data_IF_271144394468
#
_entry.id   IF_271144394468
#
_cell.length_a   1.000
_cell.length_b   1.000
_cell.length_c   1.000
_cell.angle_alpha   90.00
_cell.angle_beta   90.00
_cell.angle_gamma   90.00
#
_symmetry.space_group_name_H-M   'P 1'
#
loop_
_entity.id
_entity.type
_entity.pdbx_description
1 polymer ?
#
# COMPACT_ATOMS: atom_id res chain seq x y z
N UNK A 1 12.42 -19.74 14.54
CA UNK A 1 12.17 -18.59 14.06
C UNK A 1 13.18 -17.57 13.67
N UNK A 2 12.48 -16.84 12.60
CA UNK A 2 13.34 -15.67 11.49
C UNK A 2 13.10 -14.52 11.58
N UNK A 3 13.89 -13.46 11.73
CA UNK A 3 13.50 -12.36 11.08
C UNK A 3 14.72 -11.92 10.30
N UNK A 4 14.11 -11.65 9.01
CA UNK A 4 15.50 -11.61 7.79
C UNK A 4 14.36 -11.38 6.62
N UNK A 5 15.50 -10.58 5.72
CA UNK A 5 14.64 -10.39 4.13
C UNK A 5 15.52 -11.55 3.17
N UNK A 6 15.93 -12.17 4.04
CA UNK A 6 15.85 -13.86 3.33
C UNK A 6 14.76 -14.80 3.80
N UNK A 7 14.18 -15.13 2.82
CA UNK A 7 12.87 -15.71 3.16
C UNK A 7 13.04 -17.69 3.77
N UNK A 8 12.49 -18.28 4.17
CA UNK A 8 12.77 -19.81 3.87
C UNK A 8 12.94 -20.54 2.84
N UNK A 9 14.45 -20.88 2.87
CA UNK A 9 14.74 -21.72 1.57
C UNK A 9 15.85 -20.54 0.74
N UNK A 10 16.09 -19.53 1.00
CA UNK A 10 16.90 -18.79 0.71
C UNK A 10 15.93 -17.76 -0.22
N UNK A 11 14.92 -17.53 -0.36
CA UNK A 11 14.62 -16.53 -1.40
C UNK A 11 14.03 -15.23 -0.95
N UNK A 12 14.85 -13.95 -1.85
CA UNK A 12 14.74 -12.78 -2.36
C UNK A 12 13.65 -12.52 -2.02
N UNK A 13 13.39 -10.94 -1.41
CA UNK A 13 11.94 -10.49 -1.57
C UNK A 13 11.31 -10.25 -2.70
N UNK A 14 12.16 -9.88 -3.92
CA UNK A 14 11.63 -10.16 -5.21
C UNK A 14 11.16 -11.81 -6.39
N UNK A 15 11.93 -12.33 -5.30
CA UNK A 15 11.01 -13.60 -5.45
C UNK A 15 10.23 -13.81 -5.14
N UNK A 16 9.70 -13.88 -3.70
CA UNK A 16 8.40 -13.99 -2.88
C UNK A 16 7.44 -12.50 -3.36
N UNK A 17 7.57 -11.69 -4.12
CA UNK A 17 6.81 -11.11 -4.93
C UNK A 17 6.44 -11.88 -6.07
N UNK A 18 7.03 -12.14 -7.27
CA UNK A 18 7.26 -12.65 -8.13
C UNK A 18 6.13 -14.11 -8.19
N UNK A 19 6.45 -14.89 -7.00
CA UNK A 19 5.72 -15.97 -6.56
C UNK A 19 4.40 -16.09 -6.17
N UNK A 20 3.78 -14.32 -5.68
CA UNK A 20 2.61 -13.96 -5.52
C UNK A 20 1.85 -13.21 -6.45
N UNK A 21 2.47 -13.11 -7.65
CA UNK A 21 1.68 -13.08 -8.78
C UNK A 21 1.76 -11.78 -9.40
N UNK A 22 3.41 -11.30 -8.61
CA UNK A 22 3.38 -9.76 -8.93
C UNK A 22 4.76 -10.04 -10.66
N UNK A 23 4.11 -8.98 -11.28
CA UNK A 23 4.39 -9.05 -12.62
C UNK A 23 6.31 -8.25 -12.88
N UNK A 24 7.37 -8.60 -12.68
CA UNK A 24 8.45 -7.76 -13.36
C UNK A 24 8.56 -7.51 -14.58
N UNK A 25 8.20 -6.43 -15.09
CA UNK A 25 8.60 -6.15 -16.70
C UNK A 25 9.16 -4.94 -17.35
N UNK A 26 9.86 -5.26 -18.36
CA UNK A 26 10.80 -3.70 -18.88
C UNK A 26 11.94 -3.63 -17.76
N UNK A 27 11.60 -2.28 -17.54
CA UNK A 27 12.72 -1.64 -16.47
C UNK A 27 11.97 -1.69 -15.16
N UNK A 28 12.68 -2.65 -13.81
CA UNK A 28 12.01 -2.39 -12.94
C UNK A 28 12.98 -2.15 -11.49
N UNK A 29 12.59 -2.44 -10.59
CA UNK A 29 13.19 -2.32 -9.10
C UNK A 29 12.18 -2.56 -8.09
N UNK A 30 12.69 -2.72 -6.91
CA UNK A 30 12.31 -3.30 -5.65
C UNK A 30 12.87 -3.01 -4.40
N UNK A 31 12.07 -2.58 -3.56
CA UNK A 31 12.56 -2.67 -1.88
C UNK A 31 11.71 -3.82 -0.73
N UNK A 32 12.60 -3.81 0.42
CA UNK A 32 11.64 -4.40 1.26
C UNK A 32 12.28 -3.59 2.63
N UNK A 33 10.85 -3.56 3.92
CA UNK A 33 11.18 -2.76 4.58
C UNK A 33 10.97 -4.32 5.76
N UNK A 34 11.54 -5.00 6.76
CA UNK A 34 10.61 -5.32 7.54
C UNK A 34 10.66 -4.73 9.02
N UNK A 35 9.83 -4.55 10.04
CA UNK A 35 9.38 -4.52 11.24
C UNK A 35 8.67 -5.90 12.32
N UNK A 36 8.92 -5.39 12.97
CA UNK A 36 8.50 -6.37 14.66
C UNK A 36 7.88 -5.75 16.01
N UNK A 37 7.52 -5.65 16.52
CA UNK A 37 6.94 -5.36 17.61
C UNK A 37 6.46 -6.83 18.48
N UNK A 38 6.99 -6.70 19.62
CA UNK A 38 6.24 -8.13 20.50
C UNK A 38 5.80 -7.44 22.02
N UNK A 39 5.63 -8.27 22.66
CA UNK A 39 4.97 -8.10 24.50
C UNK A 39 5.13 -9.56 24.77
N UNK A 40 4.91 -9.05 26.37
CA UNK A 40 5.12 -11.05 27.15
C UNK A 40 3.64 -11.10 27.40
N UNK A 41 2.57 -9.74 27.09
CA UNK A 41 1.47 -9.71 27.48
C UNK A 41 0.41 -10.39 25.52
N UNK A 42 -0.64 -9.84 25.57
CA UNK A 42 -1.75 -10.12 23.75
C UNK A 42 -1.01 -8.90 23.36
N UNK A 43 -1.05 -9.02 21.69
CA UNK A 43 -0.65 -8.15 21.57
C UNK A 43 -1.82 -7.11 20.55
N UNK A 44 -1.80 -6.20 20.77
CA UNK A 44 -2.87 -5.35 19.88
C UNK A 44 -2.46 -5.14 18.47
N UNK A 45 -3.10 -5.03 17.41
CA UNK A 45 -2.62 -4.85 15.97
C UNK A 45 -2.23 -4.32 15.63
N UNK A 46 -3.45 -2.31 16.10
CA UNK A 46 -4.03 -1.60 15.94
C UNK A 46 -2.19 -0.32 16.48
N UNK A 47 -2.08 -1.03 17.55
CA UNK A 47 -1.02 -0.35 18.59
C UNK A 47 0.30 -0.30 17.66
N UNK A 48 0.33 -2.23 17.17
CA UNK A 48 1.25 -2.58 16.75
C UNK A 48 1.46 -1.78 15.12
N UNK A 49 0.49 -1.59 14.67
CA UNK A 49 1.14 -0.47 13.38
C UNK A 49 1.14 0.72 13.68
N UNK A 50 1.22 1.57 15.03
CA UNK A 50 1.69 2.57 15.10
C UNK A 50 3.01 2.52 15.20
N UNK A 51 3.70 1.77 16.27
CA UNK A 51 4.87 0.99 16.61
C UNK A 51 5.61 0.63 15.16
N UNK A 52 5.06 0.02 14.56
CA UNK A 52 5.96 -0.45 12.90
C UNK A 52 6.11 0.89 12.23
N UNK A 53 5.30 1.79 12.06
CA UNK A 53 6.15 2.83 11.54
C UNK A 53 6.29 3.78 11.74
N UNK A 54 6.29 4.16 12.89
CA UNK A 54 7.35 5.38 13.83
C UNK A 54 8.85 4.52 14.16
N UNK A 55 9.01 3.30 14.10
CA UNK A 55 9.92 2.18 14.17
C UNK A 55 11.02 2.40 12.33
N UNK A 56 9.88 2.36 11.34
CA UNK A 56 10.35 2.54 10.32
C UNK A 56 10.74 3.66 9.90
N UNK A 57 10.03 4.60 9.94
CA UNK A 57 10.63 6.31 10.02
C UNK A 57 11.47 7.06 10.29
N UNK A 58 11.90 6.26 11.55
CA UNK A 58 13.22 6.99 12.25
C UNK A 58 14.11 6.30 11.47
N UNK A 59 14.18 4.92 11.20
CA UNK A 59 15.45 4.43 11.08
C UNK A 59 15.46 4.86 9.45
N UNK A 60 16.66 5.33 9.48
CA UNK A 60 17.11 6.37 7.81
C UNK A 60 17.02 5.27 6.55
N UNK A 61 17.21 3.99 6.81
CA UNK A 61 17.48 3.14 5.66
C UNK A 61 15.82 2.71 5.25
N UNK A 62 15.52 2.48 6.21
CA UNK A 62 13.72 1.93 5.96
C UNK A 62 12.85 3.29 5.51
N UNK A 63 13.17 4.71 6.23
CA UNK A 63 12.68 5.85 5.32
C UNK A 63 12.77 5.78 3.70
N UNK A 64 14.47 5.31 3.77
CA UNK A 64 14.97 5.79 2.20
C UNK A 64 14.23 4.67 1.22
N UNK A 65 13.95 3.79 2.02
CA UNK A 65 13.07 2.69 0.52
C UNK A 65 11.70 3.74 0.67
N UNK A 66 11.19 4.30 1.31
CA UNK A 66 9.51 4.30 1.84
C UNK A 66 9.43 5.46 0.89
N UNK A 67 10.31 6.46 1.02
CA UNK A 67 10.28 7.53 0.16
C UNK A 67 11.55 7.79 -1.03
N UNK A 68 11.95 6.73 -1.72
CA UNK A 68 12.53 6.44 -3.08
C UNK A 68 11.92 6.87 -4.56
N UNK A 69 11.87 7.81 -5.18
CA UNK A 69 11.16 8.44 -6.21
C UNK A 69 11.46 7.23 -7.71
N UNK A 70 12.02 6.19 -7.25
CA UNK A 70 11.53 4.99 -8.35
C UNK A 70 10.36 4.17 -7.62
N UNK A 71 9.78 4.34 -7.35
CA UNK A 71 9.27 3.20 -6.50
C UNK A 71 7.67 3.61 -6.67
N UNK A 72 7.05 2.99 -7.67
CA UNK A 72 5.44 3.52 -7.85
C UNK A 72 4.13 2.49 -7.16
N UNK A 73 4.71 1.14 -6.24
CA UNK A 73 3.62 0.47 -6.05
C UNK A 73 4.14 0.04 -4.54
N UNK A 74 3.09 -0.66 -3.51
CA UNK A 74 3.80 -0.72 -2.77
C UNK A 74 3.00 -2.02 -1.90
N UNK A 75 2.97 -3.30 -1.73
CA UNK A 75 2.06 -4.16 -0.90
C UNK A 75 2.55 -4.11 0.90
N UNK A 76 1.61 -4.30 1.28
CA UNK A 76 1.85 -4.65 3.15
C UNK A 76 1.26 -5.30 3.21
N UNK A 77 1.54 -6.20 4.53
CA UNK A 77 1.33 -7.49 5.24
C UNK A 77 1.75 -7.46 6.85
N UNK A 78 0.79 -7.69 7.33
CA UNK A 78 0.72 -7.55 8.92
C UNK A 78 0.16 -8.96 8.94
N UNK A 79 0.85 -9.90 9.93
CA UNK A 79 1.03 -11.14 10.60
C UNK A 79 0.82 -11.06 11.90
N UNK A 80 0.31 -11.41 12.76
CA UNK A 80 -0.06 -11.51 14.60
C UNK A 80 0.92 -13.02 14.34
N UNK A 81 1.34 -13.80 15.31
CA UNK A 81 2.32 -14.37 16.36
C UNK A 81 3.33 -14.73 17.28
N UNK A 82 3.59 -16.04 17.41
CA UNK A 82 5.09 -16.32 18.36
C UNK A 82 5.87 -16.05 17.89
N UNK A 83 6.53 -15.23 18.74
CA UNK A 83 8.45 -15.01 17.93
C UNK A 83 9.34 -15.25 18.97
N UNK A 84 10.39 -15.94 19.48
CA UNK A 84 11.47 -16.12 20.19
C UNK A 84 13.01 -14.95 19.61
N UNK A 85 12.84 -14.10 20.40
CA UNK A 85 14.18 -13.74 20.26
C UNK A 85 15.06 -14.08 21.57
N UNK A 86 16.18 -14.07 21.33
CA UNK A 86 17.27 -14.13 23.00
C UNK A 86 16.68 -15.23 23.94
N UNK A 87 15.92 -16.14 22.90
CA UNK A 87 15.32 -17.37 24.34
C UNK A 87 13.97 -16.83 25.03
N UNK A 88 13.57 -15.57 24.96
CA UNK A 88 12.29 -14.79 25.34
C UNK A 88 11.26 -15.20 24.06
N UNK A 89 10.19 -16.06 24.45
CA UNK A 89 8.98 -15.99 23.39
C UNK A 89 8.04 -14.78 24.00
N UNK A 90 7.70 -14.11 22.97
CA UNK A 90 6.79 -12.56 22.47
C UNK A 90 5.43 -13.15 21.92
N UNK A 91 4.20 -12.44 22.34
CA UNK A 91 3.56 -11.93 21.18
C UNK A 91 3.35 -10.94 20.49
N UNK A 92 3.57 -11.50 19.32
CA UNK A 92 4.00 -10.28 18.45
C UNK A 92 3.32 -10.07 17.01
N UNK A 93 3.76 -8.88 16.34
CA UNK A 93 3.38 -8.26 15.12
C UNK A 93 4.42 -8.05 14.57
N UNK A 94 4.12 -8.89 13.48
CA UNK A 94 5.26 -8.73 12.13
C UNK A 94 4.93 -7.65 10.95
N UNK A 95 5.16 -6.79 10.22
CA UNK A 95 5.25 -6.17 9.25
C UNK A 95 5.99 -6.20 7.97
N UNK A 96 5.70 -6.46 6.99
CA UNK A 96 6.57 -6.94 5.73
C UNK A 96 5.75 -5.02 4.85
N UNK A 97 6.51 -4.17 4.36
CA UNK A 97 6.16 -3.52 3.02
C UNK A 97 7.42 -3.85 2.18
N UNK A 98 6.50 -4.72 0.79
CA UNK A 98 7.54 -4.21 -0.43
C UNK A 98 6.91 -3.19 -0.83
N UNK A 99 8.25 -2.58 -1.75
CA UNK A 99 7.91 -1.93 -2.57
C UNK A 99 8.41 -2.06 -4.03
N UNK A 100 7.83 -1.43 -5.52
CA UNK A 100 8.41 -2.10 -6.19
C UNK A 100 8.22 -0.82 -7.49
N UNK A 101 8.40 -0.93 -8.84
CA UNK A 101 7.81 -0.47 -9.97
C UNK A 101 8.24 -1.50 -11.10
N UNK A 102 7.39 -1.18 -11.75
CA UNK A 102 7.74 -2.59 -13.09
C UNK A 102 6.94 -1.86 -14.54
N UNK A 103 7.73 -1.89 -15.10
CA UNK A 103 7.40 -0.88 -16.47
C UNK A 103 7.37 0.61 -16.48
N UNK A 104 6.35 0.48 -17.33
CA UNK A 104 6.17 2.33 -17.46
C UNK A 104 4.74 2.44 -17.21
N UNK A 105 4.49 1.84 -16.24
CA UNK A 105 2.85 2.16 -15.55
C UNK A 105 2.69 3.14 -14.51
N UNK A 106 1.82 4.37 -15.16
CA UNK A 106 1.04 4.90 -14.03
C UNK A 106 -0.14 4.74 -13.64
N UNK A 107 -0.42 5.25 -12.33
CA UNK A 107 -1.72 5.27 -11.39
C UNK A 107 -1.93 6.01 -11.28
N UNK A 108 -4.04 6.14 -11.13
CA UNK A 108 -4.69 7.10 -10.15
C UNK A 108 -4.78 6.16 -9.09
N UNK A 109 -4.48 6.83 -7.84
CA UNK A 109 -4.55 6.56 -6.38
C UNK A 109 -5.44 6.84 -5.52
N UNK A 110 -6.37 6.79 -4.54
CA UNK A 110 -6.71 7.22 -3.57
C UNK A 110 -7.37 6.52 -3.03
N UNK A 111 -8.69 7.42 -1.68
CA UNK A 111 -9.47 6.90 -0.64
C UNK A 111 -10.86 7.67 -1.04
N UNK A 112 -11.73 7.26 -1.09
CA UNK A 112 -13.22 7.41 -0.93
C UNK A 112 -13.80 7.37 0.43
N UNK A 113 -13.81 8.99 1.01
CA UNK A 113 -14.00 8.82 2.49
C UNK A 113 -15.19 9.62 2.64
N UNK A 114 -15.68 9.92 4.05
CA UNK A 114 -16.66 10.69 4.35
C UNK A 114 -15.98 11.22 5.68
N UNK A 115 -15.56 12.36 5.57
CA UNK A 115 -14.65 13.47 6.46
C UNK A 115 -15.88 13.72 7.38
N UNK A 116 -15.82 12.81 8.50
CA UNK A 116 -16.84 12.80 9.64
C UNK A 116 -16.73 14.48 10.71
N UNK A 117 -15.13 14.25 10.64
CA UNK A 117 -14.40 15.19 11.38
C UNK A 117 -13.64 16.84 11.20
N UNK A 118 -14.05 16.58 9.70
CA UNK A 118 -13.99 17.77 8.70
C UNK A 118 -12.51 18.48 8.95
N UNK A 119 -11.70 17.67 8.97
CA UNK A 119 -10.19 17.86 9.00
C UNK A 119 -9.63 17.77 7.51
N UNK A 120 -9.75 17.59 6.86
CA UNK A 120 -9.53 17.11 5.36
C UNK A 120 -8.91 16.11 4.85
N UNK A 121 -8.72 15.38 5.84
CA UNK A 121 -8.14 13.94 5.77
C UNK A 121 -8.76 12.61 6.19
N UNK A 122 -8.14 11.75 5.48
CA UNK A 122 -8.50 10.53 5.71
C UNK A 122 -8.83 10.06 7.12
N UNK A 123 -9.34 9.43 7.91
CA UNK A 123 -9.26 8.79 9.07
C UNK A 123 -9.97 7.14 9.16
N UNK A 124 -9.36 6.82 9.77
CA UNK A 124 -9.44 5.12 10.07
C UNK A 124 -11.13 5.11 10.76
N UNK A 125 -12.04 4.47 9.22
CA UNK A 125 -13.46 4.16 9.78
C UNK A 125 -14.22 5.09 9.09
N UNK A 126 -13.50 6.11 8.73
CA UNK A 126 -14.37 7.18 7.26
C UNK A 126 -14.27 6.31 6.10
N UNK A 127 -13.79 5.61 5.73
CA UNK A 127 -13.61 4.84 4.27
C UNK A 127 -14.92 4.29 3.57
N UNK A 128 -15.28 4.56 2.29
CA UNK A 128 -16.88 4.12 1.26
C UNK A 128 -16.30 2.66 0.36
N UNK A 129 -16.93 2.36 0.45
CA UNK A 129 -16.81 1.04 -0.23
C UNK A 129 -17.60 1.39 -1.56
N UNK A 130 -17.74 0.84 -2.55
CA UNK A 130 -18.34 0.45 -3.72
C UNK A 130 -18.70 1.20 -4.80
N UNK A 131 -17.88 2.40 -4.43
CA UNK A 131 -17.26 3.57 -5.29
C UNK A 131 -16.53 2.90 -6.86
N UNK A 132 -17.27 3.01 -8.06
CA UNK A 132 -16.45 2.78 -9.17
C UNK A 132 -15.87 3.86 -10.18
N UNK A 133 -14.32 3.33 -9.90
CA UNK A 133 -13.28 4.64 -10.69
C UNK A 133 -13.09 3.95 -11.94
N UNK A 134 -12.91 4.63 -13.03
CA UNK A 134 -13.39 4.12 -14.13
C UNK A 134 -12.20 5.11 -15.30
N UNK A 135 -11.46 4.13 -15.94
CA UNK A 135 -10.39 4.83 -17.29
C UNK A 135 -10.33 4.43 -18.37
N UNK A 136 -10.51 5.07 -19.42
CA UNK A 136 -10.57 4.40 -20.61
C UNK A 136 -10.90 2.84 -20.55
N UNK A 137 -11.76 2.19 -19.95
CA UNK A 137 -13.10 1.23 -20.28
C UNK A 137 -12.01 0.11 -18.63
N UNK A 138 -11.41 0.82 -18.16
CA UNK A 138 -10.63 -0.16 -16.75
C UNK A 138 -11.18 0.74 -15.72
N UNK A 139 -11.23 -0.11 -14.57
CA UNK A 139 -12.18 0.15 -13.03
C UNK A 139 -11.20 -0.60 -12.18
N UNK A 140 -11.64 0.31 -11.48
CA UNK A 140 -11.24 -0.07 -9.69
C UNK A 140 -12.58 -0.01 -8.93
N UNK A 141 -12.77 -0.70 -8.06
CA UNK A 141 -13.55 -0.60 -6.96
C UNK A 141 -12.97 -0.39 -5.74
N UNK A 142 -13.17 0.84 -4.77
CA UNK A 142 -13.26 1.28 -3.68
C UNK A 142 -13.55 -0.06 -2.49
N UNK A 143 -12.89 -0.26 -1.45
CA UNK A 143 -12.78 -1.50 -0.80
C UNK A 143 -13.05 -0.92 0.56
N UNK A 144 -13.69 -1.01 1.41
CA UNK A 144 -14.00 -0.83 2.86
C UNK A 144 -13.34 0.02 3.44
N UNK A 145 -12.02 0.04 3.19
CA UNK A 145 -11.42 1.37 3.71
C UNK A 145 -11.49 2.03 2.75
N UNK A 146 -12.24 2.53 1.80
CA UNK A 146 -12.36 3.57 1.10
C UNK A 146 -11.19 3.48 -0.32
N UNK A 147 -9.98 2.42 -0.18
CA UNK A 147 -8.84 2.56 -0.97
C UNK A 147 -9.30 2.18 -2.25
N UNK A 148 -8.45 2.67 -3.37
CA UNK A 148 -8.35 2.49 -4.41
C UNK A 148 -7.24 2.64 -5.27
N UNK A 149 -6.20 1.77 -6.23
CA UNK A 149 -5.72 1.85 -7.12
C UNK A 149 -5.54 1.43 -8.81
N UNK A 150 -5.69 2.21 -9.83
CA UNK A 150 -6.06 1.96 -11.37
C UNK A 150 -5.00 2.15 -12.54
N UNK A 151 -4.04 1.21 -12.54
CA UNK A 151 -3.34 1.27 -13.76
C UNK A 151 -3.84 1.76 -15.00
N UNK A 152 -3.26 3.32 -15.02
CA UNK A 152 -4.04 3.89 -16.56
C UNK A 152 -3.25 4.01 -17.99
N UNK A 153 -2.13 3.25 -17.50
CA UNK A 153 -1.08 3.51 -18.61
C UNK A 153 -0.24 4.66 -18.96
N UNK A 154 0.17 5.39 -20.07
CA UNK A 154 1.35 6.64 -19.99
C UNK A 154 0.84 7.61 -20.48
N UNK A 155 -0.89 7.36 -20.66
CA UNK A 155 -1.42 9.00 -21.41
C UNK A 155 -1.01 9.91 -20.37
N UNK A 156 -0.68 11.20 -21.11
CA UNK A 156 -0.52 12.50 -20.14
C UNK A 156 -1.52 13.21 -19.64
N UNK A 157 -2.69 12.66 -20.20
CA UNK A 157 -4.41 12.64 -19.69
C UNK A 157 -5.17 12.39 -20.04
N UNK A 158 -6.28 12.03 -18.53
CA UNK A 158 -7.06 10.97 -18.52
C UNK A 158 -8.06 11.79 -18.45
N UNK A 159 -9.40 10.59 -18.98
CA UNK A 159 -10.58 11.17 -18.32
C UNK A 159 -11.51 10.38 -17.32
N UNK A 160 -11.53 10.89 -15.84
CA UNK A 160 -11.76 9.40 -14.58
C UNK A 160 -13.34 10.47 -14.67
N UNK A 161 -13.92 9.16 -14.53
CA UNK A 161 -15.35 8.78 -14.26
C UNK A 161 -15.92 8.19 -13.19
N UNK A 162 -16.27 8.25 -11.14
CA UNK A 162 -16.99 8.03 -10.17
C UNK A 162 -18.37 7.37 -10.86
N UNK A 163 -18.54 6.56 -9.75
CA UNK A 163 -19.94 6.47 -9.73
C UNK A 163 -20.58 5.22 -8.60
N UNK A 164 -21.47 5.73 -7.68
CA UNK A 164 -21.89 4.43 -6.97
C UNK A 164 -23.06 4.07 -7.32
N UNK A 165 -23.37 2.58 -7.36
CA UNK A 165 -24.33 1.77 -8.12
C UNK A 165 -24.54 2.31 -9.98
N UNK A 166 -25.66 2.57 -9.87
CA UNK A 166 -25.52 3.04 -11.09
C UNK A 166 -26.33 5.19 -11.24
N UNK A 167 -25.57 5.60 -10.20
CA UNK A 167 -25.20 7.48 -9.54
C UNK A 167 -23.97 7.54 -10.32
N UNK A 168 -24.46 8.43 -11.58
CA UNK A 168 -22.86 9.18 -11.50
C UNK A 168 -22.31 10.23 -10.37
N UNK A 169 -21.36 10.44 -9.91
CA UNK A 169 -20.96 11.35 -8.89
C UNK A 169 -19.80 12.35 -9.48
N UNK A 170 -19.32 12.05 -10.03
CA UNK A 170 -18.10 12.81 -10.77
C UNK A 170 -17.43 12.44 -12.45
N UNK A 171 -16.95 13.27 -12.99
CA UNK A 171 -16.33 13.41 -14.25
C UNK A 171 -14.90 14.48 -14.15
N UNK A 172 -13.55 14.48 -14.50
CA UNK A 172 -13.10 14.98 -14.29
C UNK A 172 -11.42 14.49 -15.16
N UNK A 173 -11.14 15.56 -15.83
CA UNK A 173 -9.88 15.78 -16.30
C UNK A 173 -8.69 15.25 -15.62
N UNK A 174 -7.85 14.01 -15.42
CA UNK A 174 -6.54 14.34 -14.80
C UNK A 174 -5.25 14.47 -15.56
N UNK A 175 -4.60 15.11 -15.53
CA UNK A 175 -3.10 15.28 -15.68
C UNK A 175 -1.92 14.25 -14.91
N UNK A 176 -2.05 13.48 -16.28
CA UNK A 176 -0.94 12.03 -15.74
C UNK A 176 0.76 12.58 -16.09
N UNK A 177 1.23 13.75 -16.68
CA UNK A 177 2.28 14.43 -16.79
C UNK A 177 3.64 14.30 -16.23
N UNK A 178 3.44 14.38 -14.94
CA UNK A 178 3.94 14.09 -13.45
C UNK A 178 4.50 12.57 -13.09
N UNK A 179 3.65 12.08 -13.55
CA UNK A 179 3.76 10.24 -13.21
C UNK A 179 2.15 10.18 -12.12
N UNK A 180 2.23 9.46 -11.01
CA UNK A 180 1.22 8.71 -10.30
C UNK A 180 0.65 10.21 -10.22
N UNK A 181 -0.95 10.17 -10.02
CA UNK A 181 -1.72 10.86 -9.35
C UNK A 181 -2.64 10.21 -8.46
N UNK A 182 -2.75 10.76 -7.00
CA UNK A 182 -3.97 11.12 -5.93
C UNK A 182 -5.27 11.36 -6.08
N UNK A 183 -5.99 10.56 -6.21
CA UNK A 183 -7.93 11.47 -6.29
C UNK A 183 -8.46 10.93 -5.27
N UNK A 184 -8.19 11.50 -4.42
CA UNK A 184 -9.31 11.44 -3.11
C UNK A 184 -11.10 11.82 -3.62
N UNK A 185 -11.76 10.91 -3.02
CA UNK A 185 -13.44 11.01 -3.11
C UNK A 185 -14.19 11.65 -1.95
N UNK A 186 -14.04 12.98 -1.90
CA UNK A 186 -15.00 12.91 -0.21
C UNK A 186 -16.74 13.04 -0.44
#
# INVERSE_FOLDING_TARGET
NVFTHTGSGGSSAGERMAASGYEFVGQWTWRENLAWVGTSGTIDLEDAIESHYDGLFRSAGHRANTFDDTIAEVGLGQVAGMFTQGGQSYSSSMLTENFAASGDATFITGVSYRDADRDRFYSIGEGRADYRIIVDGQRAVTQDSGGYGLDVGNDAQTYVRVSQGSRAIAGLEVDMSDGNVKLDIV
#
